data_IF_868539910112
#
_entry.id   IF_868539910112
#
_cell.length_a   1.000
_cell.length_b   1.000
_cell.length_c   1.000
_cell.angle_alpha   90.00
_cell.angle_beta   90.00
_cell.angle_gamma   90.00
#
_symmetry.space_group_name_H-M   'P 1'
#
loop_
_entity.id
_entity.type
_entity.pdbx_description
1 polymer ?
#
# COMPACT_ATOMS: atom_id res chain seq x y z
N UNK A 1 -23.14 -33.31 74.64
CA UNK A 1 -22.72 -32.86 76.30
C UNK A 1 -24.04 -31.65 76.33
N UNK A 2 -25.41 -32.09 76.83
CA UNK A 2 -25.81 -32.23 77.93
C UNK A 2 -25.44 -30.29 79.31
N UNK A 3 -26.31 -30.05 79.36
CA UNK A 3 -27.75 -30.61 80.33
C UNK A 3 -28.55 -29.48 80.49
N UNK A 4 -29.75 -30.08 81.23
CA UNK A 4 -29.78 -29.94 82.49
C UNK A 4 -29.75 -28.61 83.40
N UNK A 5 -31.04 -27.58 83.21
CA UNK A 5 -32.02 -27.51 84.16
C UNK A 5 -32.14 -27.00 85.71
N UNK A 6 -33.23 -26.41 85.98
CA UNK A 6 -33.50 -25.94 87.11
C UNK A 6 -33.11 -25.21 87.99
N UNK A 7 -33.42 -24.53 88.90
CA UNK A 7 -35.00 -23.99 88.76
C UNK A 7 -35.32 -22.90 90.34
N UNK A 8 -36.47 -22.79 90.79
CA UNK A 8 -36.99 -22.09 92.02
C UNK A 8 -36.70 -21.36 93.08
N UNK A 9 -36.91 -20.55 93.57
CA UNK A 9 -38.12 -20.06 94.27
C UNK A 9 -38.61 -18.84 94.45
N UNK A 10 -39.75 -18.60 94.61
CA UNK A 10 -40.40 -17.57 94.90
C UNK A 10 -41.58 -16.26 94.05
N UNK A 11 -42.78 -16.89 94.01
CA UNK A 11 -43.96 -17.06 95.25
C UNK A 11 -43.85 -15.99 96.04
N UNK A 12 -45.06 -15.61 96.11
CA UNK A 12 -46.60 -15.27 95.42
C UNK A 12 -47.19 -13.81 95.27
N UNK A 13 -48.14 -13.72 94.82
CA UNK A 13 -49.41 -14.51 94.17
C UNK A 13 -49.84 -13.69 92.95
N UNK A 14 -50.65 -14.13 92.12
CA UNK A 14 -52.15 -14.27 92.11
C UNK A 14 -53.47 -13.59 92.75
N UNK A 15 -54.57 -13.35 92.15
CA UNK A 15 -55.23 -14.05 90.75
C UNK A 15 -56.25 -13.02 90.08
N UNK A 16 -55.73 -13.05 88.82
CA UNK A 16 -57.50 -12.92 88.12
C UNK A 16 -58.27 -10.60 87.93
N UNK A 17 -57.99 -10.57 86.69
CA UNK A 17 -59.09 -9.72 86.08
C UNK A 17 -59.53 -10.19 85.20
N UNK A 18 -60.46 -11.25 84.50
CA UNK A 18 -60.82 -11.80 83.13
C UNK A 18 -61.53 -10.98 82.29
N UNK A 19 -61.77 -10.94 80.89
CA UNK A 19 -62.43 -10.95 79.62
C UNK A 19 -62.44 -9.56 78.83
N UNK A 20 -62.98 -9.53 77.50
CA UNK A 20 -62.90 -8.34 76.44
C UNK A 20 -62.26 -8.08 76.03
N UNK A 21 -61.54 -8.72 74.12
CA UNK A 21 -61.25 -8.04 73.36
C UNK A 21 -62.13 -6.88 72.66
N UNK A 22 -61.63 -5.66 72.59
CA UNK A 22 -62.29 -4.80 71.88
C UNK A 22 -61.60 -4.64 70.34
N UNK A 23 -62.47 -5.69 69.05
CA UNK A 23 -61.82 -5.22 68.31
C UNK A 23 -60.86 -4.47 67.37
N UNK A 24 -59.57 -5.53 66.85
CA UNK A 24 -58.17 -5.00 65.90
C UNK A 24 -59.39 -4.30 64.72
N UNK A 25 -59.28 -3.12 65.20
CA UNK A 25 -59.54 -2.20 63.69
C UNK A 25 -58.45 -2.05 63.01
N UNK A 26 -58.22 -2.73 61.79
CA UNK A 26 -57.29 -3.06 60.85
C UNK A 26 -57.80 -1.41 60.87
N UNK A 27 -56.75 -0.47 61.20
CA UNK A 27 -56.62 1.29 60.77
C UNK A 27 -55.67 1.15 59.24
N UNK A 28 -56.64 0.83 57.88
CA UNK A 28 -55.92 0.63 56.94
C UNK A 28 -55.75 2.37 56.76
N UNK A 29 -54.59 2.33 57.14
CA UNK A 29 -53.93 3.97 56.22
C UNK A 29 -54.09 3.83 54.92
N UNK A 30 -54.88 4.17 54.09
CA UNK A 30 -54.76 4.85 53.23
C UNK A 30 -53.97 5.71 53.07
N UNK A 31 -53.00 6.02 51.78
CA UNK A 31 -52.06 6.69 52.32
C UNK A 31 -52.36 8.43 52.05
N UNK A 32 -52.75 9.21 53.28
CA UNK A 32 -53.59 10.66 53.39
C UNK A 32 -52.24 11.84 53.25
N UNK A 33 -51.38 11.72 52.38
CA UNK A 33 -50.70 13.03 51.17
C UNK A 33 -49.78 12.46 50.24
N UNK A 34 -50.38 12.29 49.17
CA UNK A 34 -49.81 11.86 47.85
C UNK A 34 -49.82 13.47 46.87
N UNK A 35 -49.24 14.48 47.60
CA UNK A 35 -49.12 15.69 47.44
C UNK A 35 -48.23 16.62 48.75
N UNK A 36 -46.63 16.04 48.18
CA UNK A 36 -45.85 17.00 48.35
C UNK A 36 -44.80 16.52 47.64
N UNK A 37 -43.89 17.12 46.83
CA UNK A 37 -42.26 17.26 46.36
C UNK A 37 -41.81 16.23 45.36
N UNK A 38 -42.85 15.17 44.76
CA UNK A 38 -42.15 14.85 43.37
C UNK A 38 -42.69 15.50 42.63
N UNK A 39 -42.75 16.90 42.72
CA UNK A 39 -43.56 18.15 42.14
C UNK A 39 -43.20 19.38 41.72
N UNK A 40 -41.68 19.41 40.67
CA UNK A 40 -40.97 19.55 40.75
C UNK A 40 -40.17 19.57 39.83
N UNK A 41 -40.22 19.28 38.15
CA UNK A 41 -39.67 18.81 37.14
C UNK A 41 -38.46 19.80 37.02
N UNK A 42 -37.74 20.30 37.91
CA UNK A 42 -36.61 21.03 37.32
C UNK A 42 -35.08 20.08 37.32
N UNK A 43 -35.19 19.53 36.26
CA UNK A 43 -34.26 17.93 36.17
C UNK A 43 -33.87 18.58 34.35
N UNK A 44 -33.07 19.70 34.12
CA UNK A 44 -32.30 19.91 33.24
C UNK A 44 -31.21 19.48 32.87
N UNK A 45 -30.35 19.32 31.95
CA UNK A 45 -29.08 18.71 31.54
C UNK A 45 -28.33 20.33 30.91
N UNK A 46 -26.84 20.24 31.51
CA UNK A 46 -26.14 20.99 30.81
C UNK A 46 -26.20 21.40 29.36
N UNK A 47 -26.33 22.35 28.85
CA UNK A 47 -26.20 22.82 27.52
C UNK A 47 -24.48 22.24 26.83
N UNK A 48 -24.70 21.52 26.00
CA UNK A 48 -23.68 20.55 25.19
C UNK A 48 -22.52 21.57 24.62
N UNK A 49 -22.55 23.16 24.16
CA UNK A 49 -21.40 23.51 23.53
C UNK A 49 -21.61 23.57 22.20
N UNK A 50 -22.59 22.88 21.68
CA UNK A 50 -22.66 22.42 20.18
C UNK A 50 -22.53 23.85 19.03
N UNK A 51 -22.51 23.52 17.66
CA UNK A 51 -22.46 24.81 16.94
C UNK A 51 -21.11 24.81 16.58
N UNK A 52 -21.08 25.87 15.31
CA UNK A 52 -19.72 25.87 14.83
C UNK A 52 -18.51 26.17 15.92
N UNK A 53 -17.40 26.13 15.32
CA UNK A 53 -16.43 26.28 16.24
C UNK A 53 -15.27 27.21 15.41
N UNK A 54 -15.31 27.52 14.02
CA UNK A 54 -14.55 27.91 12.82
C UNK A 54 -15.76 28.85 12.01
N UNK A 55 -15.42 30.01 11.79
CA UNK A 55 -16.04 31.14 10.67
C UNK A 55 -15.89 30.21 9.48
N UNK A 56 -16.19 31.19 8.41
CA UNK A 56 -15.96 31.03 6.90
C UNK A 56 -14.90 32.45 6.44
N UNK A 57 -13.89 31.78 6.22
CA UNK A 57 -13.02 31.93 5.73
C UNK A 57 -11.85 32.41 6.67
N UNK A 58 -11.93 31.79 7.90
CA UNK A 58 -10.99 31.18 8.84
C UNK A 58 -10.07 30.52 8.61
N UNK A 59 -8.58 30.91 9.51
CA UNK A 59 -7.46 29.89 9.50
C UNK A 59 -8.07 28.62 10.16
N UNK A 60 -6.74 27.45 9.38
CA UNK A 60 -7.16 26.32 10.45
C UNK A 60 -6.00 25.67 10.21
N UNK A 61 -5.66 24.68 11.08
CA UNK A 61 -4.30 24.08 11.05
C UNK A 61 -4.85 22.25 11.23
N UNK A 62 -4.25 21.31 10.89
CA UNK A 62 -4.43 20.24 10.79
C UNK A 62 -4.93 20.20 12.48
N UNK A 63 -6.20 19.01 12.41
CA UNK A 63 -6.60 18.98 13.64
C UNK A 63 -7.98 19.87 14.26
N UNK A 64 -7.93 20.91 13.87
CA UNK A 64 -8.72 22.16 14.37
C UNK A 64 -10.32 21.71 14.67
N UNK A 65 -11.41 21.69 15.33
CA UNK A 65 -12.66 21.58 14.94
C UNK A 65 -13.14 22.92 14.25
N UNK A 66 -14.08 22.34 13.02
CA UNK A 66 -14.88 23.28 13.08
C UNK A 66 -16.15 23.33 12.92
N UNK A 67 -16.87 22.33 13.40
CA UNK A 67 -18.28 22.21 14.02
C UNK A 67 -18.52 21.03 14.41
N UNK A 68 -19.17 20.91 15.79
CA UNK A 68 -19.34 20.09 17.04
C UNK A 68 -20.93 19.94 16.44
N UNK A 69 -21.73 18.56 16.50
CA UNK A 69 -22.89 18.56 16.29
C UNK A 69 -23.61 17.24 16.51
N UNK A 70 -24.98 17.31 16.53
CA UNK A 70 -25.42 15.94 16.54
C UNK A 70 -26.20 15.29 15.25
N UNK A 71 -25.82 14.41 14.75
CA UNK A 71 -26.19 13.98 13.46
C UNK A 71 -25.42 14.93 12.42
N UNK A 72 -25.36 15.01 10.75
CA UNK A 72 -24.58 15.62 10.08
C UNK A 72 -26.25 16.31 9.65
N UNK A 73 -25.81 17.79 10.33
CA UNK A 73 -26.57 19.04 10.40
C UNK A 73 -25.78 19.63 8.96
N UNK A 74 -24.35 19.50 9.23
CA UNK A 74 -23.76 20.07 8.09
C UNK A 74 -22.87 18.55 7.26
N UNK A 75 -22.02 18.12 6.80
CA UNK A 75 -21.51 17.01 6.10
C UNK A 75 -20.37 17.37 5.77
N UNK A 76 -18.89 16.86 5.79
CA UNK A 76 -17.70 16.89 5.72
C UNK A 76 -17.51 16.91 4.20
N UNK A 77 -17.05 18.16 3.82
CA UNK A 77 -16.19 18.39 2.19
C UNK A 77 -14.86 18.15 2.31
N UNK A 78 -14.55 19.42 1.29
CA UNK A 78 -13.09 18.90 0.74
C UNK A 78 -12.05 19.21 2.05
N UNK A 79 -10.85 18.20 2.07
CA UNK A 79 -9.72 18.65 2.71
C UNK A 79 -10.20 18.56 4.30
N UNK A 80 -11.18 17.78 5.09
CA UNK A 80 -11.84 18.10 6.32
C UNK A 80 -12.28 16.08 6.24
N UNK A 81 -12.72 16.10 7.68
CA UNK A 81 -13.12 14.57 8.20
C UNK A 81 -13.99 15.13 9.30
N UNK A 82 -14.61 13.72 9.43
CA UNK A 82 -15.83 14.05 10.56
C UNK A 82 -15.62 12.61 11.38
N UNK A 83 -15.28 13.21 12.49
CA UNK A 83 -15.49 12.31 13.93
C UNK A 83 -16.39 10.88 14.15
N UNK A 84 -16.44 10.31 15.60
CA UNK A 84 -17.39 9.38 16.10
C UNK A 84 -18.46 10.41 16.09
N UNK A 85 -18.80 11.49 16.95
CA UNK A 85 -19.73 12.48 16.98
C UNK A 85 -20.20 12.88 16.53
N UNK A 86 -19.88 12.72 15.15
CA UNK A 86 -20.34 13.61 14.16
C UNK A 86 -19.15 15.23 14.35
N UNK A 87 -18.46 15.58 15.01
CA UNK A 87 -17.55 16.41 14.81
C UNK A 87 -16.76 16.91 13.58
N UNK A 88 -16.85 17.80 12.92
CA UNK A 88 -16.22 18.21 12.12
C UNK A 88 -14.84 18.77 12.24
N UNK A 89 -13.77 18.11 11.45
CA UNK A 89 -12.68 18.54 11.69
C UNK A 89 -11.47 18.63 10.44
N UNK A 90 -10.58 19.86 10.52
CA UNK A 90 -9.54 20.00 9.22
C UNK A 90 -8.56 19.07 9.22
N UNK A 91 -8.21 18.30 8.14
CA UNK A 91 -7.04 17.45 7.59
C UNK A 91 -6.07 18.61 7.17
N UNK A 92 -5.99 19.34 6.29
CA UNK A 92 -5.30 20.63 5.83
C UNK A 92 -4.97 21.54 6.54
N UNK A 93 -3.95 22.08 6.26
CA UNK A 93 -3.99 23.57 7.02
C UNK A 93 -4.89 24.73 5.29
N UNK A 94 -5.47 25.67 5.97
CA UNK A 94 -6.08 26.30 4.74
C UNK A 94 -7.33 26.96 5.46
N UNK A 95 -8.16 27.63 4.83
CA UNK A 95 -9.26 28.45 4.89
C UNK A 95 -10.60 27.82 5.11
N UNK A 96 -12.23 27.69 6.09
CA UNK A 96 -12.70 27.15 6.01
C UNK A 96 -14.00 28.25 5.37
N UNK A 97 -14.59 27.05 4.66
CA UNK A 97 -15.36 27.44 3.66
C UNK A 97 -16.68 26.47 3.50
N UNK A 98 -18.32 27.10 3.94
CA UNK A 98 -19.11 26.55 3.70
C UNK A 98 -20.01 26.94 2.27
N UNK A 99 -20.49 25.61 2.30
CA UNK A 99 -20.96 25.48 0.94
C UNK A 99 -22.10 24.97 0.81
N UNK A 100 -22.78 24.58 -0.65
CA UNK A 100 -23.45 23.59 -1.43
C UNK A 100 -22.79 23.16 -2.37
N UNK A 101 -22.96 21.84 -2.85
CA UNK A 101 -22.68 20.68 -3.39
C UNK A 101 -24.03 20.50 -4.35
N UNK A 102 -23.60 20.75 -5.74
CA UNK A 102 -24.62 20.47 -7.05
C UNK A 102 -24.88 19.09 -6.53
N UNK A 103 -23.65 18.10 -6.83
CA UNK A 103 -24.05 16.80 -6.41
C UNK A 103 -25.21 16.31 -5.85
N UNK A 104 -25.25 17.03 -4.29
CA UNK A 104 -26.08 16.36 -2.95
C UNK A 104 -26.78 17.83 -2.95
N UNK A 105 -27.78 18.31 -3.32
CA UNK A 105 -28.42 19.74 -3.45
C UNK A 105 -28.98 19.72 -2.17
N UNK A 106 -29.41 18.92 -1.40
CA UNK A 106 -30.27 18.79 -0.27
C UNK A 106 -29.49 19.15 1.15
N UNK A 107 -28.31 18.65 0.86
CA UNK A 107 -27.04 18.67 2.16
C UNK A 107 -26.59 20.17 1.94
N UNK A 108 -26.25 20.23 3.32
CA UNK A 108 -24.64 21.68 3.56
C UNK A 108 -23.43 21.00 3.91
N UNK A 109 -22.51 21.79 3.19
CA UNK A 109 -21.06 21.29 3.19
C UNK A 109 -20.27 22.16 4.06
N UNK A 110 -19.13 21.66 4.89
CA UNK A 110 -18.38 22.53 5.08
C UNK A 110 -16.37 21.88 4.50
N UNK A 111 -15.75 22.68 4.14
CA UNK A 111 -14.82 22.30 3.76
C UNK A 111 -13.23 23.13 4.00
N UNK A 112 -11.87 22.69 3.88
CA UNK A 112 -10.99 23.86 3.90
C UNK A 112 -10.24 23.96 2.72
N UNK A 113 -10.29 25.29 1.94
CA UNK A 113 -9.53 25.85 0.76
C UNK A 113 -8.30 25.77 1.05
N UNK A 114 -7.40 25.07 0.16
CA UNK A 114 -6.17 25.54 0.45
C UNK A 114 -5.11 26.58 0.51
N UNK A 115 -6.02 27.71 0.13
CA UNK A 115 -6.02 28.88 -0.27
C UNK A 115 -6.88 30.08 -0.21
N UNK A 116 -6.89 31.01 0.17
CA UNK A 116 -7.59 31.80 0.22
C UNK A 116 -8.62 32.24 -0.65
N UNK A 117 -8.10 32.31 -2.38
CA UNK A 117 -8.46 33.18 -3.53
C UNK A 117 -9.82 31.52 -3.51
N UNK A 118 -9.24 30.49 -3.47
CA UNK A 118 -9.87 29.22 -3.60
C UNK A 118 -11.47 29.04 -3.20
N UNK A 119 -12.81 29.26 -4.09
CA UNK A 119 -13.86 29.00 -3.52
C UNK A 119 -14.04 27.32 -3.52
N UNK A 120 -15.66 26.93 -3.00
CA UNK A 120 -15.63 25.63 -3.15
C UNK A 120 -17.16 25.65 -2.99
N UNK A 121 -18.07 25.37 -3.53
CA UNK A 121 -17.17 24.11 -4.43
C UNK A 121 -16.50 24.73 -5.51
N UNK A 122 -15.24 23.50 -6.21
CA UNK A 122 -14.41 23.63 -7.40
C UNK A 122 -15.59 22.95 -8.65
N UNK A 123 -15.14 23.36 -9.35
CA UNK A 123 -15.86 22.84 -10.87
C UNK A 123 -15.21 21.30 -10.47
N UNK A 124 -16.15 20.13 -11.28
CA UNK A 124 -16.13 18.81 -10.97
C UNK A 124 -14.55 18.43 -11.69
N UNK A 125 -14.37 19.22 -13.04
CA UNK A 125 -13.16 18.67 -13.82
C UNK A 125 -12.17 19.27 -13.96
N UNK A 126 -12.02 20.08 -13.04
CA UNK A 126 -10.77 20.48 -12.68
C UNK A 126 -10.24 19.91 -11.91
N UNK A 127 -8.70 19.62 -12.36
CA UNK A 127 -7.42 19.43 -11.36
C UNK A 127 -7.77 19.73 -9.57
N UNK A 128 -8.09 18.22 -9.00
CA UNK A 128 -7.58 18.45 -7.62
C UNK A 128 -6.26 19.28 -7.25
N UNK A 129 -6.31 20.14 -6.53
CA UNK A 129 -5.44 20.83 -5.60
C UNK A 129 -5.70 20.28 -4.89
N UNK A 130 -3.71 19.92 -4.50
CA UNK A 130 -3.46 18.95 -3.33
C UNK A 130 -2.40 19.56 -2.59
N UNK A 131 -2.37 19.49 -1.33
CA UNK A 131 -1.07 19.51 -0.68
C UNK A 131 0.25 18.95 -0.72
N UNK A 132 1.55 18.91 -0.72
CA UNK A 132 2.52 18.03 -0.58
C UNK A 132 2.45 17.87 0.59
N UNK A 133 3.23 19.09 1.30
CA UNK A 133 3.32 19.15 2.89
C UNK A 133 4.56 18.71 3.29
N UNK A 134 5.76 18.10 2.40
CA UNK A 134 6.41 18.06 2.99
C UNK A 134 8.00 18.75 2.43
N UNK A 135 9.00 18.75 3.21
CA UNK A 135 10.49 19.96 2.69
C UNK A 135 11.46 18.95 2.87
N UNK A 136 12.15 19.47 1.55
CA UNK A 136 13.61 19.00 1.50
C UNK A 136 14.63 18.97 2.47
N UNK A 137 14.91 17.94 2.64
CA UNK A 137 16.11 17.94 4.15
C UNK A 137 17.23 18.38 3.38
N UNK A 138 17.62 19.91 3.91
CA UNK A 138 19.09 20.42 3.29
C UNK A 138 20.32 20.07 3.61
N UNK A 139 20.57 19.43 5.25
CA UNK A 139 21.37 18.65 6.16
C UNK A 139 21.62 17.53 5.54
N UNK A 140 23.32 17.16 4.75
CA UNK A 140 23.40 15.97 4.10
C UNK A 140 23.22 14.96 4.93
N UNK A 141 23.87 14.92 6.53
CA UNK A 141 23.66 14.03 7.72
C UNK A 141 22.22 13.78 8.39
N UNK A 142 21.44 14.44 8.57
CA UNK A 142 20.32 14.03 8.29
C UNK A 142 19.55 13.53 6.72
N UNK A 143 19.84 13.77 5.80
CA UNK A 143 19.06 13.54 4.56
C UNK A 143 19.67 11.33 4.16
N UNK A 144 20.81 11.46 4.48
CA UNK A 144 21.58 10.10 4.62
C UNK A 144 20.94 9.00 6.24
N UNK A 145 20.82 10.19 7.44
CA UNK A 145 19.55 9.18 8.13
C UNK A 145 18.82 8.98 7.81
N UNK A 146 18.10 9.39 7.26
CA UNK A 146 16.55 9.35 6.29
C UNK A 146 16.58 8.14 5.06
N UNK A 147 17.49 8.45 4.42
CA UNK A 147 17.42 7.48 3.12
C UNK A 147 18.02 6.03 3.87
N UNK A 148 18.74 5.98 4.95
CA UNK A 148 19.02 4.93 5.87
C UNK A 148 17.91 4.38 6.63
N UNK A 149 16.79 5.04 6.87
CA UNK A 149 15.43 4.56 7.33
C UNK A 149 14.41 3.56 6.59
N UNK A 150 14.62 2.44 6.85
CA UNK A 150 13.93 1.26 6.43
C UNK A 150 12.83 0.66 7.16
N UNK A 151 11.45 0.27 6.94
CA UNK A 151 10.38 -0.62 7.75
C UNK A 151 10.83 -1.73 8.42
N UNK A 152 10.18 -1.58 9.54
CA UNK A 152 10.73 -2.92 9.96
C UNK A 152 10.29 -4.52 9.43
N UNK A 153 9.24 -4.42 8.31
CA UNK A 153 9.33 -5.45 7.34
C UNK A 153 10.42 -5.30 6.42
N UNK A 154 10.84 -4.36 5.64
CA UNK A 154 12.05 -4.54 5.05
C UNK A 154 13.46 -5.00 5.72
N UNK A 155 14.05 -4.48 6.91
CA UNK A 155 15.15 -4.79 7.58
C UNK A 155 14.84 -6.50 7.83
N UNK A 156 13.82 -6.79 8.04
CA UNK A 156 13.32 -8.33 8.44
C UNK A 156 13.71 -9.16 7.28
N UNK A 157 13.72 -9.13 6.13
CA UNK A 157 13.51 -9.26 4.92
C UNK A 157 14.87 -9.43 3.90
N UNK A 158 15.35 -8.01 4.07
CA UNK A 158 16.73 -7.66 3.17
C UNK A 158 17.61 -8.71 3.60
N UNK A 159 18.16 -9.62 4.53
CA UNK A 159 18.98 -10.23 4.46
C UNK A 159 18.77 -12.05 3.34
N UNK A 160 17.31 -12.14 3.57
CA UNK A 160 16.96 -13.74 2.57
C UNK A 160 16.91 -12.65 1.09
N UNK A 161 16.68 -11.56 1.11
CA UNK A 161 16.77 -10.49 -0.40
C UNK A 161 17.99 -10.55 -0.91
N UNK A 162 18.98 -10.26 -0.09
CA UNK A 162 20.28 -10.63 -0.52
C UNK A 162 20.85 -11.76 -0.82
N UNK A 163 20.31 -12.73 -0.28
CA UNK A 163 20.50 -14.17 -0.71
C UNK A 163 20.06 -14.82 -1.70
N UNK A 164 19.50 -14.16 -2.00
CA UNK A 164 18.54 -14.66 -3.66
C UNK A 164 18.59 -14.09 -4.72
N UNK A 165 19.49 -12.61 -4.51
CA UNK A 165 20.62 -11.92 -5.40
C UNK A 165 21.92 -12.60 -5.49
N UNK A 166 22.36 -12.77 -4.84
CA UNK A 166 23.47 -13.62 -4.54
C UNK A 166 23.63 -14.83 -5.48
N UNK A 167 22.54 -15.63 -5.37
CA UNK A 167 22.39 -16.82 -5.95
C UNK A 167 21.68 -16.81 -7.06
N UNK A 168 20.86 -15.29 -7.63
CA UNK A 168 21.04 -15.39 -8.98
C UNK A 168 22.35 -14.95 -9.61
N UNK A 169 23.08 -14.22 -8.61
CA UNK A 169 24.06 -14.05 -10.23
C UNK A 169 24.78 -14.91 -10.03
N UNK A 170 25.15 -15.95 -9.03
CA UNK A 170 25.90 -17.03 -9.13
C UNK A 170 25.52 -17.94 -10.41
N UNK A 171 24.56 -18.16 -10.28
CA UNK A 171 23.41 -18.80 -11.33
C UNK A 171 23.95 -17.96 -12.74
N UNK A 172 23.31 -17.06 -12.63
CA UNK A 172 23.54 -16.06 -13.96
C UNK A 172 25.32 -16.03 -14.42
N UNK A 173 26.78 -15.95 -13.37
CA UNK A 173 27.46 -16.02 -13.98
C UNK A 173 27.86 -17.51 -14.45
N UNK A 174 27.39 -18.75 -13.55
CA UNK A 174 27.59 -20.24 -14.42
C UNK A 174 27.09 -20.12 -15.77
N UNK A 175 26.19 -19.45 -15.95
CA UNK A 175 25.09 -19.61 -17.31
C UNK A 175 26.33 -18.87 -18.51
N UNK A 176 26.76 -17.47 -18.12
CA UNK A 176 27.56 -16.69 -19.31
C UNK A 176 28.70 -17.65 -19.29
N UNK A 177 29.31 -18.11 -18.02
CA UNK A 177 30.59 -19.35 -18.50
C UNK A 177 30.38 -20.23 -19.05
N UNK A 178 28.80 -20.91 -19.39
CA UNK A 178 28.99 -22.06 -20.32
C UNK A 178 28.65 -21.53 -21.71
N UNK A 179 27.68 -20.58 -21.97
CA UNK A 179 27.45 -19.78 -22.70
C UNK A 179 29.20 -19.81 -23.47
N UNK A 180 30.46 -18.10 -23.08
CA UNK A 180 31.14 -18.31 -23.39
C UNK A 180 31.99 -19.45 -23.86
N UNK A 181 32.30 -20.30 -23.01
CA UNK A 181 32.45 -21.66 -23.29
C UNK A 181 31.88 -22.53 -24.84
N UNK A 182 30.98 -22.41 -24.98
CA UNK A 182 30.29 -22.99 -26.01
C UNK A 182 30.50 -22.54 -27.49
N UNK A 183 30.52 -21.00 -27.68
CA UNK A 183 31.02 -20.16 -28.59
C UNK A 183 32.55 -20.44 -28.94
N UNK A 184 33.33 -21.29 -27.93
CA UNK A 184 34.29 -21.13 -28.22
C UNK A 184 34.96 -22.29 -28.90
N UNK A 185 33.96 -23.59 -27.96
CA UNK A 185 34.07 -25.07 -28.20
C UNK A 185 33.72 -25.41 -29.19
N UNK A 186 31.98 -24.77 -29.75
CA UNK A 186 31.15 -25.88 -30.62
C UNK A 186 31.32 -24.51 -32.07
N UNK A 187 31.36 -23.63 -31.85
CA UNK A 187 31.54 -22.50 -32.96
C UNK A 187 32.72 -22.17 -33.51
N UNK A 188 33.80 -22.25 -32.44
CA UNK A 188 35.20 -21.75 -33.10
C UNK A 188 35.46 -20.65 -33.47
N UNK A 189 34.00 -19.40 -32.88
CA UNK A 189 34.64 -17.92 -33.39
C UNK A 189 35.43 -17.29 -32.54
N UNK A 190 36.09 -16.44 -33.60
CA UNK A 190 37.50 -15.48 -33.29
C UNK A 190 36.57 -14.52 -32.76
N UNK A 191 36.82 -14.32 -31.74
CA UNK A 191 35.98 -13.13 -30.53
C UNK A 191 36.84 -12.84 -29.85
N UNK A 192 37.11 -11.15 -30.13
CA UNK A 192 37.75 -10.61 -28.61
C UNK A 192 37.19 -11.04 -27.22
N UNK A 193 37.86 -11.25 -25.69
CA UNK A 193 37.33 -11.82 -24.90
C UNK A 193 36.05 -10.69 -24.84
N UNK A 194 36.45 -8.80 -25.02
CA UNK A 194 35.15 -7.75 -24.60
C UNK A 194 34.03 -8.49 -25.42
N UNK A 195 33.99 -9.30 -26.77
CA UNK A 195 32.80 -9.94 -27.37
C UNK A 195 32.38 -10.57 -27.28
N UNK A 196 33.01 -11.56 -26.15
CA UNK A 196 32.55 -12.76 -26.03
C UNK A 196 31.88 -12.44 -24.96
N UNK A 197 32.41 -11.70 -24.15
CA UNK A 197 31.76 -11.71 -22.36
C UNK A 197 30.19 -11.14 -23.39
N UNK A 198 29.91 -9.90 -24.63
CA UNK A 198 28.94 -9.02 -24.91
C UNK A 198 28.18 -10.37 -25.45
N UNK A 199 28.81 -11.35 -26.19
CA UNK A 199 27.75 -12.03 -27.10
C UNK A 199 26.73 -13.03 -26.12
N UNK A 200 28.07 -13.61 -25.14
CA UNK A 200 27.32 -14.60 -24.25
C UNK A 200 26.06 -13.64 -23.43
N UNK A 201 26.59 -12.85 -22.86
CA UNK A 201 25.44 -11.93 -22.74
C UNK A 201 23.91 -12.11 -23.15
N UNK A 202 24.20 -11.38 -24.13
CA UNK A 202 23.16 -11.04 -24.92
C UNK A 202 22.40 -12.57 -25.81
N UNK A 203 23.03 -13.84 -25.75
CA UNK A 203 22.33 -14.91 -25.65
C UNK A 203 21.64 -15.27 -24.62
N UNK A 204 22.43 -14.92 -23.38
CA UNK A 204 21.48 -15.42 -21.99
C UNK A 204 20.34 -14.59 -22.09
N UNK A 205 20.06 -13.47 -22.35
CA UNK A 205 19.45 -12.26 -22.12
C UNK A 205 18.16 -12.52 -23.30
N UNK A 206 18.75 -12.63 -24.54
CA UNK A 206 17.63 -13.57 -25.64
C UNK A 206 16.85 -14.49 -25.06
N UNK A 207 17.68 -15.69 -24.92
CA UNK A 207 17.60 -17.16 -24.08
C UNK A 207 16.26 -16.40 -22.66
N UNK A 208 16.42 -15.98 -21.88
CA UNK A 208 15.75 -15.54 -20.71
C UNK A 208 14.28 -14.50 -21.22
N UNK A 209 14.46 -13.42 -22.55
CA UNK A 209 13.45 -13.53 -23.10
C UNK A 209 12.43 -14.24 -23.80
N UNK A 210 13.17 -14.91 -24.31
CA UNK A 210 12.75 -16.14 -24.79
C UNK A 210 11.55 -16.85 -24.17
N UNK A 211 12.10 -17.30 -22.81
CA UNK A 211 11.64 -17.85 -21.37
C UNK A 211 10.31 -17.32 -20.97
N UNK A 212 10.07 -15.92 -21.19
CA UNK A 212 8.87 -14.90 -20.94
C UNK A 212 7.80 -15.19 -21.93
N UNK A 213 7.74 -15.97 -22.82
CA UNK A 213 6.86 -15.85 -23.78
C UNK A 213 6.83 -15.19 -25.11
N UNK A 214 7.96 -14.11 -25.30
CA UNK A 214 7.82 -13.39 -26.52
C UNK A 214 8.57 -14.37 -27.68
N UNK A 215 8.17 -13.83 -28.60
CA UNK A 215 9.47 -14.60 -30.17
C UNK A 215 10.52 -14.16 -30.06
N UNK A 216 10.84 -15.07 -30.64
CA UNK A 216 12.93 -15.37 -30.70
C UNK A 216 13.15 -13.83 -31.33
N UNK A 217 12.65 -13.34 -32.75
CA UNK A 217 13.16 -11.49 -32.98
C UNK A 217 12.84 -10.73 -32.34
N UNK A 218 11.79 -10.87 -31.41
CA UNK A 218 11.47 -9.66 -30.68
C UNK A 218 12.52 -9.88 -29.30
N UNK A 219 12.80 -10.54 -28.90
CA UNK A 219 13.83 -10.87 -28.00
C UNK A 219 14.95 -10.33 -28.23
N UNK A 220 15.53 -10.57 -29.62
CA UNK A 220 16.87 -10.12 -30.18
C UNK A 220 16.35 -8.61 -30.22
N UNK A 221 15.35 -7.90 -30.75
CA UNK A 221 14.98 -6.76 -31.15
C UNK A 221 15.04 -6.12 -29.58
N UNK A 222 14.79 -6.19 -28.82
CA UNK A 222 14.68 -5.85 -27.10
C UNK A 222 15.75 -6.00 -27.03
N UNK A 223 16.75 -7.34 -26.87
CA UNK A 223 17.92 -6.89 -25.93
C UNK A 223 19.00 -5.91 -26.80
N UNK A 224 18.71 -5.93 -28.17
CA UNK A 224 20.05 -5.00 -28.88
C UNK A 224 19.24 -3.29 -28.53
N UNK A 225 18.15 -3.19 -28.21
CA UNK A 225 17.57 -1.92 -27.88
C UNK A 225 18.17 -1.60 -26.67
N UNK A 226 17.60 -2.51 -25.43
CA UNK A 226 18.32 -2.23 -24.59
C UNK A 226 19.76 -2.04 -24.38
N UNK A 227 20.41 -2.60 -24.86
CA UNK A 227 22.35 -2.71 -24.99
C UNK A 227 22.50 -1.05 -25.09
N UNK A 228 21.62 -0.69 -26.36
CA UNK A 228 22.06 1.07 -27.06
C UNK A 228 21.72 1.79 -26.11
N UNK A 229 20.17 1.08 -26.06
CA UNK A 229 19.96 1.94 -24.50
C UNK A 229 20.57 2.87 -22.86
N UNK A 230 21.25 1.45 -22.83
CA UNK A 230 22.40 1.34 -21.60
C UNK A 230 23.65 2.34 -21.95
N UNK A 231 23.98 1.98 -23.22
CA UNK A 231 25.03 3.36 -23.46
C UNK A 231 24.72 4.44 -23.78
N UNK A 232 23.54 4.79 -24.50
CA UNK A 232 23.08 5.96 -24.83
C UNK A 232 22.82 6.75 -22.83
N UNK A 233 22.82 5.93 -21.86
CA UNK A 233 22.76 6.14 -20.82
C UNK A 233 23.83 6.75 -20.19
N UNK A 234 24.74 6.24 -20.56
CA UNK A 234 26.33 6.14 -20.13
C UNK A 234 26.97 7.59 -20.47
N UNK A 235 26.62 7.58 -22.08
CA UNK A 235 26.46 9.08 -22.71
C UNK A 235 26.52 10.47 -22.25
N UNK A 236 24.69 10.08 -21.44
CA UNK A 236 23.91 11.07 -21.23
C UNK A 236 24.44 11.20 -19.73
N UNK A 237 25.16 10.23 -18.74
CA UNK A 237 25.74 10.82 -17.40
C UNK A 237 27.39 11.16 -17.82
N UNK A 238 27.97 11.41 -19.23
CA UNK A 238 29.14 12.13 -19.14
C UNK A 238 30.54 11.17 -19.01
N UNK A 239 30.11 9.47 -18.91
CA UNK A 239 30.73 8.32 -18.41
C UNK A 239 31.69 8.32 -19.96
N UNK A 240 30.91 8.43 -21.37
CA UNK A 240 31.52 8.32 -22.67
C UNK A 240 30.82 9.17 -23.59
N UNK A 241 31.80 9.56 -24.24
CA UNK A 241 32.01 10.98 -25.21
C UNK A 241 30.60 10.34 -26.36
N UNK A 242 30.23 11.32 -27.21
CA UNK A 242 28.85 10.79 -28.27
C UNK A 242 29.93 10.53 -29.66
N UNK A 243 30.96 10.27 -29.59
CA UNK A 243 31.31 9.70 -30.86
C UNK A 243 31.62 8.65 -30.33
N UNK A 244 32.46 8.14 -29.11
CA UNK A 244 32.47 7.22 -28.60
C UNK A 244 31.11 5.96 -28.37
N UNK A 245 30.43 7.03 -27.67
CA UNK A 245 28.20 5.99 -28.36
C UNK A 245 28.01 5.64 -29.73
N UNK A 246 28.61 6.74 -30.78
CA UNK A 246 28.39 5.89 -31.83
C UNK A 246 29.38 4.54 -32.29
N UNK A 247 30.20 4.97 -31.71
CA UNK A 247 31.37 3.94 -32.85
C UNK A 247 30.76 2.64 -31.71
N UNK A 248 31.05 2.26 -30.43
CA UNK A 248 30.34 1.31 -29.52
C UNK A 248 28.96 0.58 -29.59
N UNK A 249 28.16 1.60 -30.46
CA UNK A 249 26.99 1.41 -31.03
C UNK A 249 26.97 0.45 -32.42
N UNK A 250 28.15 0.94 -33.18
CA UNK A 250 28.07 0.34 -34.25
C UNK A 250 28.73 -1.19 -34.34
N UNK A 251 29.75 -1.18 -33.38
CA UNK A 251 30.21 -2.36 -32.74
C UNK A 251 29.64 -3.54 -32.68
N UNK A 252 28.58 -2.91 -31.54
CA UNK A 252 27.91 -3.88 -30.93
C UNK A 252 26.59 -4.34 -32.14
N UNK A 253 26.53 -3.67 -32.55
CA UNK A 253 25.70 -4.09 -34.09
C UNK A 253 25.92 -4.95 -34.62
N UNK A 254 27.40 -4.64 -34.98
CA UNK A 254 28.24 -5.49 -36.28
C UNK A 254 28.02 -7.38 -35.17
N UNK A 255 28.64 -7.19 -34.48
CA UNK A 255 28.67 -8.24 -33.04
C UNK A 255 27.39 -9.02 -33.63
N UNK A 256 26.45 -8.21 -32.93
CA UNK A 256 25.42 -9.13 -32.88
C UNK A 256 24.35 -9.29 -34.28
N UNK A 257 24.96 -8.88 -35.58
CA UNK A 257 24.16 -9.61 -36.78
C UNK A 257 25.15 -10.33 -37.16
N UNK A 258 26.53 -10.78 -36.57
CA UNK A 258 27.39 -12.44 -37.08
C UNK A 258 26.77 -13.32 -36.00
N UNK A 259 26.61 -12.65 -34.79
CA UNK A 259 26.07 -13.96 -33.46
C UNK A 259 24.33 -14.74 -33.85
N UNK A 260 24.00 -13.91 -34.62
CA UNK A 260 22.48 -14.12 -34.45
C UNK A 260 21.98 -14.57 -35.84
N UNK A 261 23.13 -14.76 -36.60
CA UNK A 261 22.71 -15.27 -38.13
C UNK A 261 23.75 -16.34 -37.81
N UNK A 262 24.66 -17.13 -36.75
CA UNK A 262 25.66 -18.27 -37.25
C UNK A 262 24.97 -18.89 -35.62
N UNK A 263 24.47 -18.14 -34.95
CA UNK A 263 24.26 -19.34 -33.52
C UNK A 263 22.89 -18.86 -32.69
N UNK A 264 21.96 -19.99 -32.27
CA UNK A 264 20.69 -19.36 -31.52
C UNK A 264 20.72 -20.27 -30.51
N UNK A 265 19.95 -20.33 -29.62
CA UNK A 265 19.68 -21.06 -28.10
C UNK A 265 18.31 -21.93 -28.60
N UNK A 266 18.51 -23.44 -28.12
CA UNK A 266 17.82 -24.48 -28.08
C UNK A 266 16.98 -24.22 -26.45
N UNK A 267 15.74 -24.71 -26.50
CA UNK A 267 14.77 -24.45 -25.40
C UNK A 267 15.30 -24.94 -23.89
N UNK A 268 16.30 -25.68 -24.02
CA UNK A 268 17.09 -26.48 -22.98
C UNK A 268 18.65 -25.91 -22.18
N UNK A 269 17.88 -24.32 -23.54
CA UNK A 269 19.43 -23.35 -23.14
C UNK A 269 20.73 -23.13 -23.33
N UNK A 270 20.88 -24.62 -24.19
CA UNK A 270 22.02 -25.03 -25.01
C UNK A 270 22.35 -24.21 -26.27
N UNK A 271 23.48 -24.03 -26.63
CA UNK A 271 24.25 -23.55 -27.96
C UNK A 271 23.61 -24.67 -28.99
N UNK A 272 23.29 -24.00 -30.24
CA UNK A 272 22.72 -24.63 -31.56
C UNK A 272 22.94 -23.87 -32.41
N UNK A 273 23.02 -24.73 -33.85
CA UNK A 273 23.73 -23.68 -35.48
C UNK A 273 22.26 -22.74 -35.59
N UNK A 274 21.91 -21.43 -35.57
CA UNK A 274 20.62 -21.11 -36.14
C UNK A 274 20.64 -21.48 -37.41
N UNK A 275 19.28 -21.30 -38.14
CA UNK A 275 18.49 -22.23 -39.30
C UNK A 275 17.37 -21.12 -39.23
N UNK A 276 17.18 -20.58 -40.45
CA UNK A 276 16.73 -20.39 -41.63
C UNK A 276 15.37 -20.69 -41.37
N UNK A 277 14.26 -20.03 -41.07
CA UNK A 277 12.68 -20.46 -40.94
C UNK A 277 12.58 -21.64 -42.05
N UNK A 278 12.48 -21.17 -43.24
CA UNK A 278 12.50 -22.39 -44.44
C UNK A 278 13.30 -23.40 -43.60
N UNK A 279 14.63 -23.79 -43.29
CA UNK A 279 15.43 -24.32 -43.15
C UNK A 279 14.98 -25.26 -42.11
N UNK A 280 14.33 -24.64 -40.36
CA UNK A 280 13.73 -25.29 -39.86
C UNK A 280 12.62 -26.15 -39.94
N UNK A 281 11.88 -25.50 -41.09
CA UNK A 281 10.33 -26.36 -41.56
C UNK A 281 10.58 -27.24 -42.10
N UNK A 282 11.53 -27.33 -43.39
CA UNK A 282 12.13 -28.49 -43.86
C UNK A 282 12.38 -29.18 -43.04
N UNK A 283 13.58 -29.14 -41.85
CA UNK A 283 13.50 -30.41 -40.91
C UNK A 283 12.73 -30.99 -40.35
N UNK A 284 11.66 -29.51 -39.80
CA UNK A 284 10.06 -30.48 -38.93
C UNK A 284 9.64 -31.50 -39.82
N UNK A 285 9.61 -31.20 -41.39
CA UNK A 285 8.65 -32.24 -42.14
C UNK A 285 9.85 -33.77 -42.24
N UNK A 286 11.24 -33.15 -42.43
CA UNK A 286 11.79 -34.41 -42.70
C UNK A 286 11.87 -35.36 -41.27
N UNK A 287 11.68 -34.96 -40.13
CA UNK A 287 11.77 -35.52 -38.87
C UNK A 287 10.15 -36.29 -38.52
N UNK A 288 9.13 -35.21 -39.19
CA UNK A 288 8.02 -36.22 -39.29
C UNK A 288 7.71 -37.48 -39.96
N UNK A 289 8.25 -37.40 -40.97
CA UNK A 289 8.11 -37.97 -42.57
C UNK A 289 8.95 -39.17 -41.67
N UNK A 290 10.22 -39.44 -40.72
CA UNK A 290 10.98 -39.85 -39.69
C UNK A 290 10.20 -40.83 -39.06
N UNK A 291 9.51 -40.06 -38.14
CA UNK A 291 8.66 -40.68 -37.28
C UNK A 291 7.31 -41.34 -37.90
N UNK A 292 6.87 -40.96 -38.89
CA UNK A 292 5.56 -41.68 -39.78
C UNK A 292 6.30 -43.00 -40.56
N UNK A 293 7.40 -42.93 -40.75
CA UNK A 293 7.92 -44.12 -41.14
C UNK A 293 8.76 -45.34 -40.10
N UNK A 294 8.72 -44.97 -39.17
CA UNK A 294 8.66 -45.96 -37.93
C UNK A 294 7.39 -46.35 -37.21
N UNK A 295 6.36 -46.37 -37.72
CA UNK A 295 5.01 -46.80 -37.00
C UNK A 295 4.37 -47.91 -37.79
#
# INVERSE_FOLDING_TARGET
MSSLAKSILGSSRVIIGLTANPVNFIQIRTATKRVASSRTNNKDSPGKRLGPKESDGSFVKPGHIIMRQRGTKIHPGENVRIGKDHTIYAVEPGFVRYYRDPFHPLRKYVGVALRRDLTLPKDHFEARVRRFGYIEIKDPEAAEREENVKSRKELLYQPELERKLKEKEEVSKANLSAFSKGLVNDFKLELSDEELSLASSRLLAVFELSQTGQTWEAAQTQETFSQIYLLKLRAKRGEISQEEFETLKKQYIEITSKIDNEVSVSWDGKLCKYLNPEELSKKKQELKASMESLL
#
